data_IF_794688993341
#
_entry.id   IF_794688993341
#
_cell.length_a   1.000
_cell.length_b   1.000
_cell.length_c   1.000
_cell.angle_alpha   90.00
_cell.angle_beta   90.00
_cell.angle_gamma   90.00
#
_symmetry.space_group_name_H-M   'P 1'
#
loop_
_entity.id
_entity.type
_entity.pdbx_description
1 polymer ?
#
# COMPACT_ATOMS: atom_id res chain seq x y z
N UNK A 1 -24.09 -33.60 19.00
CA UNK A 1 -24.35 -33.65 17.31
C UNK A 1 -22.82 -32.71 16.96
N UNK A 2 -22.08 -31.63 16.83
CA UNK A 2 -20.67 -31.35 16.27
C UNK A 2 -19.44 -32.64 16.38
N UNK A 3 -19.24 -32.84 17.44
CA UNK A 3 -18.45 -33.98 17.64
C UNK A 3 -18.49 -35.05 17.16
N UNK A 4 -20.02 -35.68 16.48
CA UNK A 4 -19.78 -37.08 15.66
C UNK A 4 -20.04 -36.45 14.11
N UNK A 5 -20.43 -34.99 13.77
CA UNK A 5 -19.77 -34.54 12.37
C UNK A 5 -18.37 -34.58 12.17
N UNK A 6 -17.75 -33.68 13.21
CA UNK A 6 -16.18 -33.72 13.14
C UNK A 6 -15.64 -35.33 12.85
N UNK A 7 -16.01 -35.96 13.81
CA UNK A 7 -15.67 -37.34 13.71
C UNK A 7 -15.75 -38.47 12.18
N UNK A 8 -17.14 -38.38 11.64
CA UNK A 8 -16.98 -38.70 10.37
C UNK A 8 -16.47 -37.78 9.04
N UNK A 9 -16.45 -36.45 8.92
CA UNK A 9 -15.24 -35.87 8.45
C UNK A 9 -13.93 -35.95 8.63
N UNK A 10 -13.55 -36.52 9.92
CA UNK A 10 -11.80 -36.63 10.07
C UNK A 10 -11.80 -38.95 9.28
N UNK A 11 -12.71 -39.13 9.46
CA UNK A 11 -12.78 -40.30 9.04
C UNK A 11 -12.80 -40.64 7.72
N UNK A 12 -13.70 -39.83 6.89
CA UNK A 12 -13.46 -39.17 5.28
C UNK A 12 -12.62 -38.89 4.53
N UNK A 13 -11.47 -37.75 4.99
CA UNK A 13 -10.37 -38.02 4.95
C UNK A 13 -9.33 -38.27 4.76
N UNK A 14 -9.27 -39.55 5.96
CA UNK A 14 -8.24 -40.64 6.21
C UNK A 14 -8.76 -41.68 5.04
N UNK A 15 -9.91 -41.80 4.45
CA UNK A 15 -10.54 -43.07 3.65
C UNK A 15 -10.02 -42.19 1.85
N UNK A 16 -10.35 -41.30 1.61
CA UNK A 16 -9.86 -39.81 0.51
C UNK A 16 -8.78 -39.45 0.27
N UNK A 17 -7.66 -39.78 1.25
CA UNK A 17 -6.69 -38.90 1.13
C UNK A 17 -6.48 -38.26 0.14
N UNK A 18 -6.16 -39.05 -1.37
CA UNK A 18 -6.06 -38.04 -2.51
C UNK A 18 -6.87 -36.92 -2.69
N UNK A 19 -8.38 -36.98 -2.66
CA UNK A 19 -9.17 -36.48 -2.65
C UNK A 19 -9.22 -35.16 -1.78
N UNK A 20 -8.99 -35.27 -0.39
CA UNK A 20 -8.78 -34.35 0.79
C UNK A 20 -7.65 -33.41 -0.07
N UNK A 21 -6.58 -34.38 -0.14
CA UNK A 21 -5.43 -33.58 -0.55
C UNK A 21 -5.59 -32.48 -1.75
N UNK A 22 -6.64 -32.81 -2.54
CA UNK A 22 -6.23 -31.58 -3.93
C UNK A 22 -7.24 -30.54 -3.35
N UNK A 23 -8.59 -31.00 -2.27
CA UNK A 23 -9.09 -29.95 -1.92
C UNK A 23 -8.40 -28.66 -0.79
N UNK A 24 -7.38 -29.21 0.28
CA UNK A 24 -7.30 -28.98 0.76
C UNK A 24 -5.77 -27.36 0.39
N UNK A 25 -5.56 -28.50 -0.61
CA UNK A 25 -4.24 -27.41 -2.23
C UNK A 25 -4.74 -26.36 -2.66
N UNK A 26 -6.09 -26.88 -3.03
CA UNK A 26 -6.88 -25.99 -3.98
C UNK A 26 -7.47 -24.90 -3.21
N UNK A 27 -7.77 -25.41 -1.74
CA UNK A 27 -8.62 -23.75 -1.17
C UNK A 27 -7.77 -23.29 -0.42
N UNK A 28 -6.32 -24.21 -0.18
CA UNK A 28 -4.85 -23.07 0.13
C UNK A 28 -4.35 -21.82 -0.85
N UNK A 29 -4.66 -22.87 -1.66
CA UNK A 29 -3.74 -21.72 -3.02
C UNK A 29 -4.76 -20.42 -3.27
N UNK A 30 -6.50 -20.64 -2.96
CA UNK A 30 -7.00 -19.50 -3.21
C UNK A 30 -7.18 -18.60 -2.17
N UNK A 31 -6.87 -19.35 -0.65
CA UNK A 31 -6.85 -18.10 0.46
C UNK A 31 -5.77 -17.35 0.44
N UNK A 32 -4.61 -18.21 -0.13
CA UNK A 32 -3.58 -17.43 0.12
C UNK A 32 -3.17 -16.88 -1.30
N UNK A 33 -4.10 -16.62 -2.36
CA UNK A 33 -3.72 -15.51 -3.33
C UNK A 33 -4.96 -14.43 -2.70
N UNK A 34 -5.68 -14.67 -1.92
CA UNK A 34 -6.33 -13.67 -1.21
C UNK A 34 -6.15 -12.63 -0.43
N UNK A 35 -5.20 -13.49 0.57
CA UNK A 35 -4.47 -13.15 1.27
C UNK A 35 -3.18 -11.87 0.73
N UNK A 36 -2.52 -12.65 0.37
CA UNK A 36 -1.64 -11.75 -0.75
C UNK A 36 -2.17 -10.23 -1.33
N UNK A 37 -3.45 -10.25 -1.99
CA UNK A 37 -4.07 -9.22 -2.29
C UNK A 37 -4.53 -8.12 -0.85
N UNK A 38 -5.06 -9.16 0.22
CA UNK A 38 -5.05 -8.20 0.99
C UNK A 38 -3.79 -7.58 1.65
N UNK A 39 -3.07 -8.02 1.63
CA UNK A 39 -1.43 -7.92 2.54
C UNK A 39 -1.42 -6.49 1.73
N UNK A 40 -1.10 -6.72 0.66
CA UNK A 40 -1.05 -5.60 -0.66
C UNK A 40 -1.60 -4.38 -0.40
N UNK A 41 -3.20 -4.49 -0.38
CA UNK A 41 -3.73 -3.53 0.34
C UNK A 41 -3.45 -2.77 1.73
N UNK A 42 -3.36 -3.47 2.28
CA UNK A 42 -3.28 -3.46 3.82
C UNK A 42 -1.98 -2.69 3.64
N UNK A 43 -1.09 -2.81 3.06
CA UNK A 43 0.33 -1.80 3.19
C UNK A 43 0.47 -0.50 2.44
N UNK A 44 -0.24 -0.85 1.01
CA UNK A 44 -0.67 0.41 0.66
C UNK A 44 -1.67 1.62 1.27
N UNK A 45 -2.52 1.56 2.39
CA UNK A 45 -3.21 2.53 3.07
C UNK A 45 -3.35 2.31 4.19
N UNK A 46 -2.80 1.67 5.35
CA UNK A 46 -3.14 1.33 6.58
C UNK A 46 -1.95 1.98 7.01
N UNK A 47 -2.06 2.69 7.93
CA UNK A 47 -0.97 3.40 8.86
C UNK A 47 -0.28 2.42 9.21
N UNK A 48 1.06 2.24 8.66
CA UNK A 48 2.10 1.58 8.85
C UNK A 48 3.07 2.13 9.14
N UNK A 49 4.63 1.33 9.85
CA UNK A 49 5.54 2.22 10.00
C UNK A 49 6.87 2.90 8.63
N UNK A 50 6.83 4.23 8.34
CA UNK A 50 6.87 4.94 9.57
C UNK A 50 5.80 5.96 9.67
N UNK A 51 4.62 5.55 8.63
CA UNK A 51 3.37 6.27 8.22
C UNK A 51 2.23 6.11 8.70
N UNK A 52 2.63 6.31 10.30
CA UNK A 52 1.34 5.97 11.00
C UNK A 52 0.25 7.14 11.04
N UNK A 53 0.69 8.27 10.34
CA UNK A 53 -0.83 9.79 10.38
C UNK A 53 -1.42 9.22 9.13
N UNK A 54 -1.59 8.42 8.45
CA UNK A 54 -1.86 8.48 6.88
C UNK A 54 -3.18 8.57 6.91
N UNK A 55 -4.12 8.34 8.14
CA UNK A 55 -5.39 9.03 8.48
C UNK A 55 -5.59 10.20 8.25
N UNK A 56 -4.51 11.04 8.82
CA UNK A 56 -4.77 12.79 8.99
C UNK A 56 -4.42 13.23 8.07
N UNK A 57 -3.42 12.55 7.19
CA UNK A 57 -2.16 13.51 6.66
C UNK A 57 -3.46 13.97 4.77
N UNK A 58 -3.53 14.98 4.56
CA UNK A 58 -3.39 15.43 3.15
C UNK A 58 -2.54 15.82 2.87
N UNK A 59 -2.44 15.46 1.22
CA UNK A 59 -1.41 15.50 0.38
C UNK A 59 -1.56 15.79 -0.84
N UNK A 60 -0.47 16.67 -1.15
CA UNK A 60 -1.02 17.98 -2.63
C UNK A 60 0.65 18.13 -3.25
N UNK A 61 0.96 17.55 -4.70
CA UNK A 61 1.85 16.94 -5.56
C UNK A 61 1.84 17.99 -6.14
N UNK A 62 0.97 18.62 -6.51
CA UNK A 62 1.14 19.30 -7.99
C UNK A 62 0.11 20.40 -7.97
N UNK A 63 0.22 21.15 -9.13
CA UNK A 63 -0.24 22.42 -9.49
C UNK A 63 0.19 22.91 -10.65
N UNK A 64 -1.04 23.32 -11.10
CA UNK A 64 -1.01 23.29 -12.75
C UNK A 64 -1.18 25.05 -13.32
N UNK A 65 -0.33 25.35 -13.94
CA UNK A 65 -0.43 27.24 -14.13
C UNK A 65 -1.08 27.22 -15.81
N UNK A 66 -2.18 27.64 -15.94
CA UNK A 66 -2.53 27.72 -17.33
C UNK A 66 -2.75 28.61 -18.02
N UNK A 67 -2.40 29.06 -19.35
CA UNK A 67 -2.63 30.15 -20.12
C UNK A 67 -3.00 30.25 -21.41
N UNK A 68 -3.92 30.52 -21.82
CA UNK A 68 -4.72 29.99 -23.06
C UNK A 68 -4.61 28.84 -23.62
N UNK A 69 -3.52 28.70 -24.39
CA UNK A 69 -4.07 27.04 -24.88
C UNK A 69 -2.81 26.41 -24.44
N UNK A 70 -1.58 26.69 -23.44
CA UNK A 70 -0.63 26.27 -22.65
C UNK A 70 -0.80 25.78 -21.71
N UNK A 71 -0.57 24.78 -20.99
CA UNK A 71 -0.62 24.03 -19.54
C UNK A 71 0.81 23.92 -19.00
N UNK A 72 1.14 24.38 -17.90
CA UNK A 72 2.50 23.60 -17.16
C UNK A 72 2.27 23.66 -16.22
N UNK A 73 2.63 21.83 -15.83
CA UNK A 73 2.02 21.05 -14.72
C UNK A 73 3.55 20.85 -13.66
N UNK A 74 3.66 21.03 -12.44
CA UNK A 74 4.87 20.62 -11.85
C UNK A 74 4.69 20.13 -10.19
N UNK A 75 5.38 19.69 -9.52
CA UNK A 75 5.48 19.94 -7.96
C UNK A 75 5.18 21.25 -7.32
N UNK A 76 4.87 21.18 -6.43
CA UNK A 76 5.43 22.32 -5.55
C UNK A 76 6.07 23.40 -5.15
N UNK A 77 6.63 24.65 -5.43
CA UNK A 77 7.58 25.50 -4.75
C UNK A 77 8.00 24.96 -3.08
N UNK A 78 9.29 25.83 -2.92
CA UNK A 78 9.93 25.83 -1.48
C UNK A 78 8.53 26.71 -0.80
N UNK A 79 8.23 27.83 -1.25
CA UNK A 79 7.18 28.44 -1.06
C UNK A 79 5.94 28.48 -0.40
N UNK A 80 5.68 27.43 -1.05
CA UNK A 80 4.17 26.46 -0.40
C UNK A 80 4.16 26.08 0.56
N UNK A 81 5.05 24.76 0.55
CA UNK A 81 5.29 24.05 1.72
C UNK A 81 6.36 24.71 2.78
N UNK A 82 6.67 25.69 2.74
CA UNK A 82 7.25 26.23 4.28
C UNK A 82 6.60 27.84 4.65
N UNK A 83 6.02 28.19 3.29
CA UNK A 83 5.46 29.90 3.44
C UNK A 83 4.33 29.70 3.65
N UNK A 84 3.44 28.95 2.86
CA UNK A 84 1.77 29.13 2.85
C UNK A 84 1.03 28.42 3.69
N UNK A 85 1.24 27.03 3.33
CA UNK A 85 0.58 26.03 4.02
C UNK A 85 0.32 25.87 5.69
N UNK A 86 1.62 25.73 6.56
CA UNK A 86 2.23 26.18 7.61
C UNK A 86 1.10 27.26 8.56
N UNK A 87 0.68 27.90 7.84
CA UNK A 87 -0.22 29.75 8.16
C UNK A 87 -1.63 29.15 7.92
N UNK A 88 -2.08 27.56 6.76
CA UNK A 88 -3.46 27.57 6.65
C UNK A 88 -4.41 27.39 8.13
N UNK A 89 -5.66 27.07 8.23
CA UNK A 89 -6.40 26.65 9.03
C UNK A 89 -6.59 25.44 9.34
N UNK A 90 -6.52 24.31 10.69
CA UNK A 90 -6.03 23.45 10.76
C UNK A 90 -5.34 22.50 10.53
N UNK A 91 -4.18 23.31 9.77
CA UNK A 91 -2.83 22.41 9.40
C UNK A 91 -2.27 22.05 10.94
N UNK A 92 -1.72 21.01 11.37
CA UNK A 92 -1.08 20.94 12.12
C UNK A 92 0.98 21.21 11.71
N UNK A 93 1.27 20.06 10.88
CA UNK A 93 2.69 19.57 10.98
C UNK A 93 2.75 19.69 9.10
N UNK A 94 4.05 20.45 8.18
CA UNK A 94 4.16 20.07 6.72
C UNK A 94 5.61 19.76 6.76
N UNK A 95 5.37 18.17 5.93
CA UNK A 95 6.52 17.73 5.40
C UNK A 95 6.48 18.24 4.18
N UNK A 96 8.23 18.33 3.78
CA UNK A 96 7.89 18.43 2.00
C UNK A 96 9.17 17.81 1.48
N UNK A 97 9.01 17.32 0.94
CA UNK A 97 9.55 16.21 0.34
C UNK A 97 10.24 16.54 -1.04
N UNK A 98 11.40 16.54 -1.58
CA UNK A 98 12.28 16.42 -3.01
C UNK A 98 12.67 14.88 -2.89
N UNK A 99 12.19 13.81 -3.97
CA UNK A 99 12.69 12.82 -3.82
C UNK A 99 14.16 12.73 -4.91
N UNK A 100 14.25 13.84 -5.81
CA UNK A 100 15.17 14.30 -6.90
C UNK A 100 14.19 14.32 -8.02
N UNK A 101 14.72 14.63 -8.94
CA UNK A 101 13.86 15.57 -10.34
C UNK A 101 12.93 14.03 -10.85
N UNK A 102 12.69 13.10 -10.03
CA UNK A 102 11.74 12.55 -10.31
C UNK A 102 11.94 11.28 -11.80
N UNK A 103 13.34 11.25 -11.69
CA UNK A 103 14.08 10.40 -12.58
C UNK A 103 14.93 9.39 -11.61
N UNK A 104 14.74 7.99 -11.54
CA UNK A 104 14.68 6.75 -10.52
C UNK A 104 16.29 6.57 -10.08
N UNK A 105 17.10 7.37 -11.25
CA UNK A 105 18.39 6.94 -10.81
C UNK A 105 19.43 8.06 -10.06
N UNK A 106 19.17 9.40 -9.51
CA UNK A 106 20.03 10.02 -8.63
C UNK A 106 20.60 9.13 -7.17
N UNK A 107 20.89 7.87 -7.52
CA UNK A 107 21.77 7.28 -6.57
C UNK A 107 22.77 8.35 -5.96
N UNK A 108 23.09 8.40 -4.82
CA UNK A 108 24.00 9.22 -3.97
C UNK A 108 24.97 8.32 -4.25
N UNK A 109 26.50 8.63 -4.10
CA UNK A 109 27.70 7.60 -4.22
C UNK A 109 27.99 8.61 -2.96
N UNK A 110 28.36 7.70 -1.99
CA UNK A 110 28.59 8.03 -0.51
C UNK A 110 30.15 7.21 -0.09
N UNK A 111 31.15 8.24 -0.13
CA UNK A 111 31.90 7.62 -0.01
C UNK A 111 32.62 7.75 1.48
N UNK A 112 32.85 6.50 1.70
CA UNK A 112 33.58 6.58 3.41
C UNK A 112 34.54 6.34 3.25
N UNK A 113 35.52 7.28 3.83
CA UNK A 113 36.77 7.44 4.16
C UNK A 113 37.56 6.10 4.06
N UNK A 114 38.18 5.31 3.18
CA UNK A 114 39.36 4.42 2.52
C UNK A 114 38.46 3.30 2.76
N UNK A 115 36.89 3.09 1.80
CA UNK A 115 36.38 2.15 1.72
C UNK A 115 35.57 2.31 0.34
N UNK A 116 34.69 1.17 -0.33
CA UNK A 116 34.42 1.27 -1.60
C UNK A 116 33.55 2.10 -1.35
N UNK A 117 33.06 2.68 -2.68
CA UNK A 117 32.13 3.67 -2.65
C UNK A 117 30.16 2.98 -2.66
N UNK A 118 29.77 3.35 -1.96
CA UNK A 118 28.17 2.99 -1.50
C UNK A 118 27.17 3.88 -2.05
N UNK A 119 26.20 3.25 -3.28
CA UNK A 119 24.94 3.90 -3.65
C UNK A 119 23.86 3.53 -3.13
N UNK A 120 23.37 5.18 -2.55
CA UNK A 120 22.38 5.43 -1.61
C UNK A 120 21.35 5.45 -2.29
N UNK A 121 20.23 5.66 -1.60
CA UNK A 121 18.64 6.34 -2.29
C UNK A 121 18.67 7.71 -1.36
N UNK A 122 18.72 8.85 -2.23
CA UNK A 122 19.12 10.18 -1.06
C UNK A 122 17.32 10.64 -0.90
N UNK A 123 17.07 11.23 0.29
CA UNK A 123 15.69 11.71 -0.14
C UNK A 123 16.12 13.56 0.70
N UNK A 124 15.48 14.74 0.14
CA UNK A 124 15.53 15.97 0.79
C UNK A 124 14.34 15.77 1.57
N UNK A 125 14.58 16.69 2.86
CA UNK A 125 13.20 16.53 3.32
C UNK A 125 13.21 17.89 4.15
N UNK A 126 12.87 18.50 4.75
CA UNK A 126 12.46 19.51 5.69
C UNK A 126 12.68 18.73 7.44
N UNK A 127 12.49 20.00 8.29
CA UNK A 127 12.34 19.24 9.75
C UNK A 127 11.18 18.80 9.96
N UNK A 128 9.71 19.35 9.34
CA UNK A 128 8.25 18.93 9.27
C UNK A 128 8.54 17.52 9.04
N UNK A 129 8.57 16.99 7.81
CA UNK A 129 9.19 15.65 7.86
C UNK A 129 8.76 14.38 9.13
N UNK A 130 10.00 14.95 10.13
CA UNK A 130 9.95 13.87 11.04
C UNK A 130 8.96 14.33 12.14
N UNK A 131 8.14 15.39 12.32
CA UNK A 131 6.27 15.60 13.11
C UNK A 131 5.82 15.11 11.93
N UNK A 132 5.68 14.86 10.67
CA UNK A 132 4.05 13.98 10.48
C UNK A 132 4.94 12.20 9.80
N UNK A 133 5.74 12.08 10.14
CA UNK A 133 6.33 10.72 9.87
C UNK A 133 6.87 10.41 11.10
N UNK A 134 6.94 9.13 11.59
CA UNK A 134 7.05 8.68 12.94
C UNK A 134 8.45 8.20 12.79
N UNK A 135 9.23 8.41 12.90
CA UNK A 135 10.72 7.21 12.72
C UNK A 135 11.10 6.65 14.19
N UNK A 136 11.48 5.76 14.38
CA UNK A 136 12.04 4.76 15.36
C UNK A 136 14.03 5.13 15.36
N UNK A 137 14.29 6.27 15.96
CA UNK A 137 15.55 6.48 16.79
C UNK A 137 16.48 5.37 16.82
N UNK A 138 17.35 5.18 16.54
CA UNK A 138 18.08 3.89 17.08
C UNK A 138 19.53 4.94 17.72
N UNK A 139 19.97 5.88 17.37
CA UNK A 139 21.20 6.98 18.36
C UNK A 139 20.68 7.96 17.25
N UNK A 140 20.79 9.03 18.07
CA UNK A 140 20.90 10.65 17.81
C UNK A 140 19.39 11.18 17.62
N UNK A 141 19.33 11.89 17.12
CA UNK A 141 18.04 12.68 17.05
C UNK A 141 18.11 13.07 15.38
N UNK A 142 16.66 13.74 15.24
CA UNK A 142 16.44 14.44 13.81
C UNK A 142 16.83 15.72 13.46
N UNK A 143 17.43 16.22 12.16
CA UNK A 143 17.78 17.88 12.35
C UNK A 143 16.40 18.20 12.33
N UNK A 144 17.20 19.62 12.59
CA UNK A 144 16.04 21.16 13.26
C UNK A 144 15.84 22.08 12.49
N UNK A 145 14.70 22.81 11.77
CA UNK A 145 14.57 23.93 11.47
C UNK A 145 15.61 24.95 12.05
N UNK A 146 16.40 25.00 13.03
CA UNK A 146 17.99 25.47 13.30
C UNK A 146 18.81 25.04 12.11
N UNK A 147 18.78 23.54 12.04
CA UNK A 147 20.14 23.31 11.10
C UNK A 147 19.34 23.10 9.27
N UNK A 148 18.51 23.32 8.84
CA UNK A 148 17.80 23.95 7.83
C UNK A 148 18.13 25.93 7.93
N UNK A 149 17.28 26.74 8.51
CA UNK A 149 18.08 27.92 8.34
C UNK A 149 19.72 28.32 8.55
N UNK A 150 20.44 27.15 9.17
CA UNK A 150 22.08 27.75 9.11
C UNK A 150 22.59 26.99 7.89
N UNK A 151 21.96 26.01 7.26
CA UNK A 151 22.24 25.27 6.34
C UNK A 151 23.36 23.85 6.37
N UNK A 152 23.01 23.62 7.22
CA UNK A 152 24.25 22.86 8.19
C UNK A 152 23.76 21.20 7.31
N UNK A 153 25.15 20.71 6.43
CA UNK A 153 25.35 19.37 5.93
C UNK A 153 24.79 18.40 7.06
N UNK A 154 23.52 18.19 7.38
CA UNK A 154 23.11 16.89 8.35
C UNK A 154 22.37 16.10 7.61
N UNK A 155 22.38 14.49 7.60
CA UNK A 155 21.76 13.83 7.36
C UNK A 155 21.23 12.52 8.62
N UNK A 156 20.13 12.08 8.57
CA UNK A 156 19.52 11.18 8.98
C UNK A 156 20.29 9.62 8.32
N UNK A 157 20.66 8.43 8.57
CA UNK A 157 20.87 7.46 7.91
C UNK A 157 20.14 6.26 8.55
N UNK A 158 19.41 5.52 7.42
CA UNK A 158 19.45 4.14 7.96
C UNK A 158 20.50 3.01 8.79
N UNK A 159 19.55 2.18 9.04
CA UNK A 159 20.82 1.35 10.43
C UNK A 159 21.43 0.23 9.22
N UNK A 160 20.87 0.11 8.44
CA UNK A 160 21.77 -0.78 7.44
C UNK A 160 22.66 0.06 6.85
N UNK A 161 22.69 1.45 6.58
CA UNK A 161 23.34 2.27 6.04
C UNK A 161 24.74 2.23 6.89
N UNK A 162 24.15 2.93 7.98
CA UNK A 162 25.44 2.84 8.99
C UNK A 162 26.20 1.75 9.23
N UNK A 163 25.53 0.38 9.37
CA UNK A 163 26.05 -1.03 9.62
C UNK A 163 27.40 -1.17 8.19
N UNK A 164 26.51 -0.95 6.91
CA UNK A 164 27.27 -1.04 5.85
C UNK A 164 28.58 -0.16 5.44
N UNK A 165 28.35 1.30 5.93
CA UNK A 165 29.45 2.27 6.27
C UNK A 165 30.10 2.18 6.83
N UNK A 166 29.65 2.30 8.13
CA UNK A 166 30.49 2.23 9.42
C UNK A 166 30.85 1.19 10.43
N UNK A 167 30.44 -0.04 10.08
CA UNK A 167 30.62 -0.98 11.00
C UNK A 167 29.22 -1.21 11.85
N UNK A 168 29.07 -0.34 12.49
CA UNK A 168 27.96 -0.21 13.53
C UNK A 168 26.69 0.85 13.28
N UNK A 169 25.58 0.91 14.22
CA UNK A 169 24.77 2.02 14.33
C UNK A 169 24.78 3.07 15.11
N UNK A 170 26.08 3.35 15.81
CA UNK A 170 26.05 4.16 17.00
C UNK A 170 27.27 5.25 16.09
N UNK A 171 26.75 6.22 15.22
CA UNK A 171 27.74 6.73 14.39
C UNK A 171 27.36 8.12 14.51
N UNK A 172 26.48 8.61 14.96
CA UNK A 172 26.43 9.79 15.41
C UNK A 172 27.66 10.65 15.46
N UNK A 173 27.68 11.94 14.99
CA UNK A 173 28.51 13.05 14.64
C UNK A 173 29.63 12.28 13.52
N UNK A 174 29.84 11.34 13.15
CA UNK A 174 30.87 10.88 12.13
C UNK A 174 29.99 11.58 10.73
N UNK A 175 31.25 11.64 9.61
CA UNK A 175 30.61 12.17 8.39
C UNK A 175 30.89 11.12 7.65
N UNK A 176 29.98 11.64 6.24
CA UNK A 176 29.65 10.57 5.29
C UNK A 176 30.04 11.67 3.57
N UNK A 177 30.91 11.52 2.74
CA UNK A 177 31.38 12.80 1.55
C UNK A 177 30.25 11.97 0.97
N UNK A 178 29.82 13.04 0.16
CA UNK A 178 29.12 13.33 -1.09
C UNK A 178 29.70 14.38 -2.42
N UNK A 179 30.23 14.00 -3.61
CA UNK A 179 30.46 15.13 -4.19
C UNK A 179 31.85 16.41 -3.71
N UNK A 180 32.48 15.82 -2.96
CA UNK A 180 32.94 16.77 -2.50
C UNK A 180 32.27 17.23 -0.82
N UNK A 181 31.21 17.26 -0.56
CA UNK A 181 30.44 17.63 0.40
C UNK A 181 30.57 16.84 1.81
N UNK A 182 30.67 17.17 2.83
CA UNK A 182 30.44 16.69 4.05
C UNK A 182 28.99 16.60 4.76
N UNK A 183 28.68 15.19 5.31
CA UNK A 183 27.48 15.27 5.51
C UNK A 183 27.69 15.04 6.86
N UNK A 184 27.09 15.59 8.07
CA UNK A 184 27.00 15.18 9.70
C UNK A 184 26.02 14.24 9.49
N UNK A 185 25.94 13.13 10.33
CA UNK A 185 25.44 11.91 11.05
C UNK A 185 24.60 12.55 12.13
N UNK A 186 23.34 13.24 11.93
CA UNK A 186 22.57 13.65 12.99
C UNK A 186 22.09 12.49 13.99
N UNK A 187 21.96 11.71 12.91
CA UNK A 187 20.62 10.51 13.62
C UNK A 187 20.75 8.89 12.67
N UNK A 188 20.66 8.06 13.01
CA UNK A 188 20.21 6.70 12.68
C UNK A 188 18.97 5.99 13.40
N UNK A 189 18.41 5.27 12.07
CA UNK A 189 16.67 5.15 12.03
C UNK A 189 16.94 3.28 12.07
N UNK A 190 15.67 3.23 12.74
CA UNK A 190 15.34 1.90 12.06
C UNK A 190 15.32 1.98 9.83
N UNK A 191 15.67 0.61 9.83
CA UNK A 191 15.46 0.95 7.87
C UNK A 191 13.75 1.00 7.78
N UNK A 192 13.59 1.76 6.75
CA UNK A 192 12.31 1.72 6.24
C UNK A 192 12.17 0.82 4.85
N UNK A 193 11.00 -0.18 4.57
CA UNK A 193 10.65 -0.44 3.96
C UNK A 193 10.29 0.32 2.50
N UNK A 194 10.64 -0.31 1.22
CA UNK A 194 10.33 0.26 -0.29
C UNK A 194 9.05 0.29 -0.58
N UNK A 195 8.08 -0.61 0.35
CA UNK A 195 6.44 -0.65 0.30
C UNK A 195 5.95 0.56 1.00
N UNK A 196 6.44 1.32 1.32
CA UNK A 196 5.95 2.89 2.16
C UNK A 196 6.83 3.85 1.11
N UNK A 197 6.83 3.87 0.07
CA UNK A 197 7.47 5.10 -1.05
C UNK A 197 7.55 6.40 -0.88
N UNK A 198 6.89 7.04 -0.10
CA UNK A 198 7.05 7.74 0.46
C UNK A 198 7.95 8.49 1.52
N UNK A 199 8.59 7.95 2.31
CA UNK A 199 9.23 7.97 2.95
C UNK A 199 10.54 6.86 2.94
N UNK A 200 10.37 5.68 2.07
CA UNK A 200 11.77 5.40 1.81
C UNK A 200 12.80 6.12 1.15
N UNK A 201 13.93 6.20 1.91
CA UNK A 201 15.26 6.33 1.44
C UNK A 201 16.29 5.51 2.34
N UNK A 202 17.59 5.35 2.04
CA UNK A 202 19.12 5.18 2.88
C UNK A 202 19.74 6.68 3.66
N UNK A 203 19.36 7.56 2.84
CA UNK A 203 19.71 8.53 3.63
C UNK A 203 18.59 9.83 2.99
N UNK A 204 18.43 10.09 4.46
CA UNK A 204 17.53 11.93 4.79
C UNK A 204 18.45 13.11 4.78
N UNK A 205 18.54 14.27 3.81
CA UNK A 205 19.42 15.31 4.12
C UNK A 205 18.43 16.30 3.95
N UNK A 206 19.38 17.69 5.01
CA UNK A 206 18.20 18.94 5.22
C UNK A 206 18.38 19.43 3.30
N UNK A 207 17.23 20.06 3.23
CA UNK A 207 16.96 20.83 1.85
C UNK A 207 18.12 21.29 1.94
N UNK A 208 18.94 21.55 0.74
CA UNK A 208 20.28 22.69 0.06
C UNK A 208 19.13 23.75 0.04
N UNK A 209 19.78 25.42 -0.26
CA UNK A 209 19.48 26.31 -0.32
C UNK A 209 19.21 26.61 -1.83
N UNK A 210 20.23 25.75 -2.68
CA UNK A 210 20.18 25.83 -4.12
C UNK A 210 18.64 25.34 -4.60
N UNK A 211 18.32 24.55 -3.90
CA UNK A 211 17.27 23.25 -3.94
C UNK A 211 15.51 24.05 -3.36
N UNK A 212 15.81 24.98 -2.32
CA UNK A 212 15.07 25.37 -1.44
C UNK A 212 14.67 26.88 -1.97
N UNK A 213 14.99 27.81 -0.95
CA UNK A 213 14.82 29.05 -1.50
C UNK A 213 14.95 29.58 -2.62
N UNK A 214 16.09 29.28 -3.48
CA UNK A 214 16.69 29.58 -4.98
C UNK A 214 16.18 29.49 -5.88
N UNK A 215 15.70 27.87 -5.81
CA UNK A 215 14.96 27.01 -6.50
C UNK A 215 14.08 27.92 -7.68
N UNK A 216 12.85 28.50 -6.25
CA UNK A 216 11.73 29.10 -6.32
C UNK A 216 12.22 30.28 -7.48
N UNK A 217 13.34 30.58 -7.67
CA UNK A 217 13.93 31.86 -8.24
C UNK A 217 14.44 31.52 -10.15
N UNK A 218 13.77 30.01 -10.18
CA UNK A 218 14.01 29.40 -11.54
C UNK A 218 13.45 30.23 -12.75
N UNK A 219 14.26 30.62 -13.66
CA UNK A 219 12.90 31.06 -14.80
C UNK A 219 12.66 29.76 -15.59
N UNK A 220 11.10 29.52 -15.35
CA UNK A 220 10.56 29.19 -15.88
C UNK A 220 9.02 29.89 -16.64
N UNK A 221 9.30 29.80 -17.97
CA UNK A 221 8.79 30.47 -18.96
C UNK A 221 7.47 29.66 -19.99
N UNK A 222 6.27 30.56 -19.47
CA UNK A 222 4.78 29.87 -20.40
C UNK A 222 4.64 30.86 -21.43
N UNK A 223 4.40 30.59 -22.43
CA UNK A 223 4.80 31.53 -23.82
C UNK A 223 5.76 32.97 -23.01
N UNK A 224 5.53 34.09 -23.40
CA UNK A 224 5.94 35.12 -22.89
C UNK A 224 6.31 35.70 -21.65
N UNK A 225 5.58 34.84 -20.16
CA UNK A 225 5.72 34.84 -19.00
C UNK A 225 6.40 34.39 -18.40
N UNK A 226 7.90 34.72 -17.35
CA UNK A 226 8.08 34.23 -16.65
C UNK A 226 7.68 34.02 -15.50
N UNK A 227 7.04 32.64 -15.58
CA UNK A 227 5.73 31.98 -14.27
C UNK A 227 6.57 31.55 -13.37
N UNK A 228 8.04 31.43 -13.18
CA UNK A 228 8.82 31.39 -12.27
C UNK A 228 8.91 31.98 -11.20
N UNK A 229 8.59 34.01 -11.43
CA UNK A 229 8.47 34.98 -10.49
C UNK A 229 7.08 34.59 -9.68
N UNK A 230 6.21 33.75 -10.16
CA UNK A 230 5.42 33.34 -9.54
C UNK A 230 5.24 32.60 -8.33
N UNK A 231 6.56 32.17 -7.91
CA UNK A 231 7.19 30.74 -7.25
C UNK A 231 5.87 29.74 -6.34
N UNK A 232 5.42 29.19 -7.56
CA UNK A 232 4.28 28.42 -7.69
C UNK A 232 4.80 26.78 -7.84
N UNK A 233 5.96 26.80 -8.75
CA UNK A 233 6.50 25.57 -9.30
C UNK A 233 7.56 25.03 -8.94
N UNK A 234 7.78 23.93 -8.33
CA UNK A 234 9.20 23.73 -7.76
C UNK A 234 9.19 22.20 -7.87
N UNK A 235 10.12 21.54 -6.68
CA UNK A 235 10.65 20.17 -6.82
C UNK A 235 9.57 19.04 -5.51
N UNK A 236 8.71 19.96 -4.87
CA UNK A 236 8.46 19.76 -3.39
C UNK A 236 7.20 18.89 -3.56
N UNK A 237 6.91 17.76 -3.33
CA UNK A 237 5.76 17.02 -2.45
C UNK A 237 5.38 17.25 -0.83
N UNK A 238 3.64 18.34 -1.03
CA UNK A 238 4.33 18.22 0.36
C UNK A 238 2.96 17.08 1.44
N UNK A 239 3.14 16.67 2.34
CA UNK A 239 2.35 16.30 3.14
C UNK A 239 1.97 17.01 4.27
N UNK A 240 0.52 16.82 4.79
CA UNK A 240 0.27 17.72 5.27
C UNK A 240 -0.49 17.32 6.46
N UNK A 241 -0.16 17.03 7.81
CA UNK A 241 -1.36 16.12 9.11
C UNK A 241 -2.09 17.48 9.91
N UNK A 242 -3.47 17.43 9.89
CA UNK A 242 -4.32 17.91 10.28
C UNK A 242 -4.75 17.63 11.73
N UNK A 243 -5.41 19.02 12.39
CA UNK A 243 -5.63 18.66 13.80
C UNK A 243 -6.79 17.60 14.17
N UNK A 244 -7.79 17.79 13.42
CA UNK A 244 -8.64 16.73 13.79
C UNK A 244 -9.62 16.32 12.14
N UNK A 245 -10.17 15.56 11.91
CA UNK A 245 -10.64 15.28 10.68
C UNK A 245 -11.64 16.27 9.68
N UNK A 246 -12.37 16.88 10.83
CA UNK A 246 -12.90 18.02 10.25
C UNK A 246 -11.65 19.21 9.65
N UNK A 247 -10.92 19.26 9.56
CA UNK A 247 -9.66 20.33 9.01
C UNK A 247 -9.77 19.94 7.70
N UNK A 248 -9.51 18.94 7.09
CA UNK A 248 -9.37 18.48 6.45
C UNK A 248 -10.28 19.41 5.37
N UNK A 249 -11.42 19.11 5.21
CA UNK A 249 -12.11 19.83 4.46
C UNK A 249 -11.87 21.41 4.05
N UNK A 250 -11.43 21.80 5.65
CA UNK A 250 -11.35 23.37 5.95
C UNK A 250 -9.90 23.88 4.92
N UNK A 251 -8.80 22.47 5.30
CA UNK A 251 -7.80 23.20 4.57
C UNK A 251 -8.06 23.07 2.80
N UNK A 252 -8.53 22.16 2.28
CA UNK A 252 -8.94 21.82 1.07
C UNK A 252 -9.52 22.95 0.75
N UNK A 253 -10.57 23.65 1.25
CA UNK A 253 -10.96 24.82 0.70
C UNK A 253 -10.76 26.01 0.79
N UNK A 254 -9.54 26.29 1.75
CA UNK A 254 -8.24 27.56 2.32
C UNK A 254 -7.25 27.38 0.83
N UNK A 255 -6.91 26.44 0.36
CA UNK A 255 -5.97 26.11 -0.31
C UNK A 255 -6.91 26.24 -1.84
N UNK A 256 -7.64 25.98 -2.02
CA UNK A 256 -8.66 26.14 -3.26
C UNK A 256 -9.15 27.38 -3.54
N UNK A 257 -9.57 28.22 -2.40
CA UNK A 257 -9.94 30.13 -2.50
C UNK A 257 -8.82 30.40 -2.67
N UNK A 258 -7.37 30.01 -1.95
CA UNK A 258 -6.29 30.23 -2.56
C UNK A 258 -6.22 30.91 -4.02
N UNK A 259 -5.93 29.31 -4.21
CA UNK A 259 -5.39 29.37 -5.76
C UNK A 259 -6.70 29.89 -6.90
N UNK A 260 -7.78 30.12 -6.39
CA UNK A 260 -9.18 30.81 -6.82
C UNK A 260 -8.17 32.24 -7.11
N UNK A 261 -8.06 32.94 -5.98
CA UNK A 261 -7.67 34.46 -5.98
C UNK A 261 -6.63 34.88 -6.24
N UNK A 262 -5.03 33.61 -6.56
CA UNK A 262 -4.39 33.87 -7.44
C UNK A 262 -5.11 33.94 -8.50
N UNK A 263 -5.66 32.91 -9.24
CA UNK A 263 -6.32 33.05 -11.04
C UNK A 263 -6.85 34.41 -10.83
N UNK A 264 -7.74 34.98 -10.40
CA UNK A 264 -8.41 36.84 -9.97
C UNK A 264 -7.11 37.35 -9.84
N UNK A 265 -6.32 37.54 -9.50
CA UNK A 265 -4.83 38.45 -9.79
C UNK A 265 -3.96 38.77 -10.91
N UNK A 266 -4.01 37.57 -11.72
CA UNK A 266 -3.22 37.40 -13.12
C UNK A 266 -4.38 37.39 -13.74
N UNK A 267 -5.47 37.47 -13.86
CA UNK A 267 -6.71 37.33 -14.90
C UNK A 267 -6.10 38.08 -16.47
N UNK A 268 -5.42 39.41 -16.13
CA UNK A 268 -4.88 40.51 -16.99
C UNK A 268 -3.77 39.94 -17.77
N UNK A 269 -3.61 39.04 -17.13
CA UNK A 269 -1.81 38.02 -18.31
C UNK A 269 -2.50 36.61 -18.56
N UNK A 270 -4.41 36.23 -18.41
CA UNK A 270 -5.15 34.84 -18.31
C UNK A 270 -4.39 33.83 -18.27
N UNK A 271 -3.77 34.24 -17.38
CA UNK A 271 -3.09 33.11 -16.05
C UNK A 271 -4.31 32.25 -15.12
N UNK A 272 -4.35 31.18 -15.01
CA UNK A 272 -5.06 30.59 -14.10
C UNK A 272 -4.19 29.56 -13.76
N UNK A 273 -4.79 29.34 -11.98
CA UNK A 273 -3.98 28.09 -11.20
C UNK A 273 -5.04 27.05 -11.17
N UNK A 274 -4.92 25.62 -11.54
CA UNK A 274 -5.69 24.50 -11.23
C UNK A 274 -4.70 23.71 -10.42
N UNK A 275 -5.98 23.21 -9.23
CA UNK A 275 -5.38 22.29 -8.63
C UNK A 275 -5.29 21.09 -8.79
N UNK A 276 -6.16 20.28 -9.27
CA UNK A 276 -7.26 19.57 -10.03
C UNK A 276 -7.61 18.56 -8.90
N UNK A 277 -8.23 19.29 -8.10
CA UNK A 277 -8.80 18.51 -6.65
C UNK A 277 -8.08 18.18 -5.92
N UNK A 278 -6.57 18.75 -5.54
CA UNK A 278 -5.92 18.76 -4.19
C UNK A 278 -5.77 19.92 -3.64
N UNK A 279 -5.20 19.56 -2.30
CA UNK A 279 -4.96 18.67 -1.45
C UNK A 279 -5.91 17.03 -1.48
N UNK A 280 -5.81 16.17 -2.02
CA UNK A 280 -6.18 14.59 -1.58
C UNK A 280 -5.44 14.42 -0.02
N UNK A 281 -7.02 13.68 0.36
CA UNK A 281 -6.27 12.50 1.47
C UNK A 281 -5.07 11.12 1.31
N UNK A 282 -4.41 10.86 1.98
CA UNK A 282 -3.65 9.62 1.69
C UNK A 282 -3.89 8.56 0.52
N UNK A 283 -4.99 8.36 0.98
CA UNK A 283 -6.03 7.04 0.05
C UNK A 283 -6.17 7.56 -1.32
N UNK A 284 -6.78 9.07 -1.43
CA UNK A 284 -6.89 9.47 -2.98
C UNK A 284 -5.76 9.77 -3.44
N UNK A 285 -4.77 10.29 -2.86
CA UNK A 285 -3.39 10.26 -3.15
C UNK A 285 -2.71 9.43 -4.09
N UNK A 286 -2.93 8.22 -3.39
CA UNK A 286 -2.24 6.77 -3.67
C UNK A 286 -3.49 6.06 -4.89
N UNK A 287 -4.34 6.82 -5.13
CA UNK A 287 -4.90 6.20 -6.05
C UNK A 287 -5.16 7.17 -7.32
N UNK A 288 -4.78 8.52 -6.82
CA UNK A 288 -4.68 8.96 -8.60
C UNK A 288 -3.54 8.93 -9.48
N UNK A 289 -4.43 8.41 -10.62
CA UNK A 289 -3.51 7.99 -11.67
C UNK A 289 -1.79 8.95 -12.09
N UNK A 290 -2.02 10.03 -12.33
CA UNK A 290 -0.57 10.57 -12.34
C UNK A 290 -1.22 12.34 -11.35
N UNK A 291 0.03 13.12 -10.76
CA UNK A 291 -0.23 14.11 -10.44
C UNK A 291 -1.05 15.45 -10.41
N UNK A 292 -1.31 15.22 -11.71
CA UNK A 292 -1.62 16.59 -12.55
C UNK A 292 -2.89 16.13 -13.35
N UNK A 293 -3.58 14.52 -13.09
CA UNK A 293 -4.50 14.26 -13.46
C UNK A 293 -6.14 14.17 -12.78
N UNK A 294 -7.29 14.30 -12.56
CA UNK A 294 -8.13 14.49 -11.61
C UNK A 294 -8.50 12.63 -11.65
N UNK A 295 -9.08 12.74 -10.38
CA UNK A 295 -9.51 11.02 -9.78
C UNK A 295 -10.75 11.06 -9.98
N UNK A 296 -10.98 9.54 -11.67
CA UNK A 296 -11.63 9.24 -11.35
C UNK A 296 -12.28 8.08 -10.86
N UNK A 297 -13.14 8.27 -9.65
CA UNK A 297 -13.57 7.26 -8.99
C UNK A 297 -14.35 6.28 -9.60
N UNK A 298 -15.24 6.34 -10.28
CA UNK A 298 -15.84 5.04 -11.05
C UNK A 298 -14.92 4.16 -11.90
N UNK A 299 -13.93 4.54 -12.67
CA UNK A 299 -13.22 3.59 -13.19
C UNK A 299 -12.20 2.92 -11.73
N UNK A 300 -12.02 3.58 -11.01
CA UNK A 300 -11.20 3.01 -9.77
C UNK A 300 -11.85 2.10 -9.44
N UNK A 301 -13.15 1.94 -8.89
CA UNK A 301 -14.10 1.24 -7.46
C UNK A 301 -14.36 -0.06 -8.74
N UNK A 302 -14.74 0.35 -10.16
CA UNK A 302 -14.87 -0.48 -11.11
C UNK A 302 -13.59 -1.50 -11.44
N UNK A 303 -12.64 -0.91 -11.42
CA UNK A 303 -11.69 -1.50 -11.82
C UNK A 303 -10.94 -2.94 -10.33
N UNK A 304 -11.35 -2.23 -8.84
CA UNK A 304 -11.13 -2.68 -7.79
C UNK A 304 -12.21 -4.19 -8.10
N UNK A 305 -13.49 -3.78 -8.05
CA UNK A 305 -14.56 -4.31 -7.96
C UNK A 305 -14.10 -5.74 -9.11
N UNK A 306 -13.86 -5.26 -10.39
CA UNK A 306 -13.83 -5.99 -11.44
C UNK A 306 -12.55 -7.67 -11.07
N UNK A 307 -11.49 -6.47 -10.48
CA UNK A 307 -10.43 -7.55 -10.09
C UNK A 307 -11.02 -8.35 -8.41
N UNK A 308 -11.39 -7.33 -7.49
CA UNK A 308 -11.76 -8.30 -6.76
C UNK A 308 -13.06 -9.66 -7.03
N UNK A 309 -13.91 -9.35 -7.87
CA UNK A 309 -14.99 -10.70 -8.66
C UNK A 309 -13.78 -11.88 -9.16
N UNK A 310 -12.94 -11.08 -9.69
CA UNK A 310 -12.15 -12.31 -10.71
C UNK A 310 -11.24 -13.49 -10.20
N UNK A 311 -10.56 -12.48 -8.85
CA UNK A 311 -10.28 -13.19 -7.19
C UNK A 311 -10.75 -14.18 -6.73
N UNK A 312 -12.36 -13.81 -6.32
CA UNK A 312 -13.14 -14.72 -5.37
C UNK A 312 -13.95 -15.86 -6.45
N UNK A 313 -14.13 -15.16 -7.77
CA UNK A 313 -15.03 -16.41 -8.88
C UNK A 313 -14.41 -17.42 -9.16
N UNK A 314 -12.97 -17.40 -9.62
CA UNK A 314 -11.84 -18.82 -10.27
C UNK A 314 -12.19 -19.40 -9.23
N UNK A 315 -11.50 -19.11 -7.95
CA UNK A 315 -11.65 -20.20 -6.94
C UNK A 315 -13.18 -20.87 -6.73
N UNK A 316 -13.99 -20.28 -6.65
CA UNK A 316 -15.12 -20.47 -6.12
C UNK A 316 -15.80 -21.68 -6.87
N UNK A 317 -15.51 -21.34 -8.76
CA UNK A 317 -15.61 -22.24 -9.41
C UNK A 317 -15.20 -23.38 -9.26
N UNK A 318 -13.63 -23.75 -9.13
CA UNK A 318 -13.19 -24.64 -8.86
C UNK A 318 -13.16 -25.51 -7.87
N UNK A 319 -13.66 -24.87 -6.64
CA UNK A 319 -14.31 -25.38 -5.29
C UNK A 319 -16.32 -26.29 -5.51
N UNK A 320 -16.35 -25.75 -6.66
CA UNK A 320 -17.62 -26.00 -6.90
C UNK A 320 -17.52 -27.23 -7.75
N UNK A 321 -16.82 -27.08 -8.74
CA UNK A 321 -16.24 -28.39 -9.80
C UNK A 321 -16.28 -29.42 -8.83
N UNK A 322 -15.15 -29.30 -7.55
CA UNK A 322 -14.62 -30.89 -6.73
C UNK A 322 -15.50 -31.16 -5.98
N UNK A 323 -16.72 -30.05 -5.77
CA UNK A 323 -17.73 -30.92 -4.48
C UNK A 323 -18.65 -31.47 -5.50
N UNK A 324 -19.03 -30.71 -6.78
CA UNK A 324 -20.16 -31.70 -7.18
C UNK A 324 -19.55 -33.09 -7.71
N UNK A 325 -18.05 -33.14 -7.94
CA UNK A 325 -17.52 -34.48 -8.53
C UNK A 325 -17.63 -35.53 -7.13
N UNK A 326 -17.38 -34.84 -6.26
CA UNK A 326 -17.58 -35.53 -5.01
C UNK A 326 -18.97 -36.18 -4.80
N UNK A 327 -20.06 -35.44 -4.41
CA UNK A 327 -21.08 -35.55 -4.43
C UNK A 327 -21.48 -36.81 -5.71
N UNK A 328 -21.70 -36.85 -6.71
CA UNK A 328 -21.08 -37.81 -7.53
C UNK A 328 -21.51 -38.83 -7.07
N UNK A 329 -19.66 -39.41 -6.75
CA UNK A 329 -19.25 -40.30 -6.22
C UNK A 329 -20.18 -40.92 -5.10
N UNK A 330 -20.88 -39.93 -4.38
CA UNK A 330 -21.41 -40.69 -3.00
C UNK A 330 -23.07 -40.13 -2.92
N UNK A 331 -23.78 -40.38 -4.20
CA UNK A 331 -25.28 -40.27 -4.37
C UNK A 331 -25.72 -41.46 -4.15
N UNK A 332 -25.22 -42.76 -4.71
CA UNK A 332 -25.60 -44.26 -4.06
C UNK A 332 -25.88 -44.51 -2.32
N UNK A 333 -24.75 -43.55 -1.51
CA UNK A 333 -25.06 -44.06 -0.10
C UNK A 333 -26.04 -42.83 0.58
N UNK A 334 -26.15 -41.80 -0.32
CA UNK A 334 -27.47 -40.62 0.45
C UNK A 334 -28.63 -41.16 -0.18
N UNK A 335 -28.79 -42.14 -1.23
CA UNK A 335 -29.87 -42.35 -1.79
C UNK A 335 -30.18 -43.18 -0.41
N UNK A 336 -29.27 -44.51 -0.07
CA UNK A 336 -29.62 -45.49 0.93
C UNK A 336 -29.83 -44.87 2.17
N UNK A 337 -29.58 -43.55 2.44
CA UNK A 337 -29.56 -43.14 3.54
C UNK A 337 -31.10 -42.05 4.00
N UNK A 338 -31.27 -41.50 2.16
CA UNK A 338 -32.72 -41.40 2.36
C UNK A 338 -33.90 -42.37 2.51
N UNK A 339 -33.53 -43.40 1.87
CA UNK A 339 -34.12 -44.82 2.17
C UNK A 339 -34.56 -45.25 3.27
N UNK A 340 -33.98 -45.01 4.34
CA UNK A 340 -33.87 -45.30 6.19
C UNK A 340 -34.32 -43.93 7.21
N UNK A 341 -35.18 -42.96 5.96
CA UNK A 341 -35.43 -42.05 6.64
C UNK A 341 -34.64 -40.57 6.93
N UNK A 342 -33.65 -40.32 6.29
CA UNK A 342 -32.55 -39.18 6.94
C UNK A 342 -33.23 -38.29 5.62
N UNK A 343 -33.42 -36.72 6.70
CA UNK A 343 -33.92 -35.93 6.60
C UNK A 343 -32.89 -35.14 5.58
N UNK A 344 -33.32 -34.21 4.49
CA UNK A 344 -32.78 -33.23 3.33
C UNK A 344 -31.74 -32.84 4.23
N UNK A 345 -32.37 -32.04 5.12
CA UNK A 345 -31.24 -31.01 5.96
C UNK A 345 -30.09 -31.55 6.74
N UNK A 346 -30.47 -32.94 7.28
CA UNK A 346 -29.43 -33.62 8.11
C UNK A 346 -28.06 -33.93 6.72
N UNK A 347 -28.59 -34.29 5.71
CA UNK A 347 -27.44 -34.59 4.91
C UNK A 347 -26.96 -33.66 4.26
N UNK A 348 -27.35 -32.15 4.47
CA UNK A 348 -26.99 -31.14 3.74
C UNK A 348 -26.03 -30.53 4.97
N UNK A 349 -26.37 -30.52 6.27
CA UNK A 349 -26.37 -30.16 7.15
C UNK A 349 -24.20 -31.01 7.42
N UNK A 350 -23.90 -32.43 7.21
CA UNK A 350 -22.96 -33.45 7.33
C UNK A 350 -22.45 -33.02 6.19
N UNK A 351 -22.70 -32.50 4.95
CA UNK A 351 -21.77 -32.02 4.22
C UNK A 351 -21.26 -30.73 4.21
N UNK A 352 -21.95 -29.80 4.81
CA UNK A 352 -21.83 -28.56 5.20
C UNK A 352 -20.19 -28.58 6.38
N UNK A 353 -20.86 -29.17 7.41
CA UNK A 353 -19.73 -29.80 8.18
C UNK A 353 -18.49 -30.31 8.07
N UNK A 354 -17.95 -31.35 6.94
CA UNK A 354 -17.40 -32.28 6.37
C UNK A 354 -16.19 -30.49 5.59
N UNK A 355 -17.15 -30.00 4.80
CA UNK A 355 -16.79 -28.66 4.08
C UNK A 355 -15.68 -27.37 4.88
N UNK A 356 -16.57 -27.31 6.00
CA UNK A 356 -16.31 -26.56 6.96
C UNK A 356 -14.90 -26.68 7.46
N UNK A 357 -14.30 -28.52 7.75
CA UNK A 357 -12.97 -28.59 8.07
C UNK A 357 -12.61 -28.47 7.23
N UNK A 358 -12.55 -29.02 6.06
CA UNK A 358 -11.35 -29.15 4.82
C UNK A 358 -10.90 -27.80 4.50
N UNK A 359 -12.11 -26.88 4.65
CA UNK A 359 -11.65 -25.36 4.17
C UNK A 359 -11.08 -24.63 5.28
N UNK A 360 -11.20 -24.98 6.92
CA UNK A 360 -10.28 -24.49 8.15
C UNK A 360 -8.76 -25.55 7.53
N UNK A 361 -8.62 -26.53 6.90
CA UNK A 361 -7.31 -27.22 7.13
C UNK A 361 -7.12 -26.39 5.78
N UNK A 362 -7.22 -26.52 4.75
CA UNK A 362 -7.30 -25.45 3.73
C UNK A 362 -6.71 -23.76 3.77
N UNK A 363 -7.51 -22.87 4.55
CA UNK A 363 -7.27 -21.74 5.05
C UNK A 363 -5.92 -21.56 5.98
N UNK A 364 -5.65 -22.95 7.02
CA UNK A 364 -4.52 -22.58 7.58
C UNK A 364 -2.90 -23.32 6.72
N UNK A 365 -3.56 -23.82 5.62
CA UNK A 365 -2.52 -23.89 4.44
C UNK A 365 -2.22 -22.53 3.61
N UNK A 366 -3.51 -22.07 3.26
CA UNK A 366 -3.16 -20.90 2.35
C UNK A 366 -2.62 -19.65 3.41
N UNK A 367 -2.88 -19.58 4.88
CA UNK A 367 -2.26 -18.61 5.49
C UNK A 367 -0.79 -18.65 5.24
N UNK A 368 -0.49 -19.76 5.68
CA UNK A 368 0.95 -19.98 5.83
C UNK A 368 2.07 -19.76 4.30
N UNK A 369 1.00 -20.40 3.24
CA UNK A 369 1.65 -20.00 1.74
C UNK A 369 1.71 -18.69 1.42
N UNK A 370 0.69 -18.15 1.92
CA UNK A 370 0.56 -16.49 1.90
C UNK A 370 2.29 -15.52 2.48
N UNK A 371 2.94 -15.94 3.39
CA UNK A 371 3.41 -15.79 4.28
C UNK A 371 4.54 -16.02 3.12
N UNK A 372 4.62 -17.48 3.14
CA UNK A 372 6.01 -17.82 2.19
C UNK A 372 5.74 -17.12 0.98
N UNK A 373 5.37 -16.46 0.16
CA UNK A 373 4.85 -15.74 -1.43
C UNK A 373 5.05 -14.61 -0.82
N UNK A 374 4.49 -13.64 0.09
CA UNK A 374 5.10 -12.82 0.04
C UNK A 374 6.41 -12.20 0.86
N UNK A 375 6.98 -12.92 1.32
CA UNK A 375 8.68 -13.09 1.56
C UNK A 375 9.51 -13.54 0.48
N UNK A 376 9.16 -14.53 -0.43
CA UNK A 376 10.16 -14.76 -1.25
C UNK A 376 9.85 -14.03 -2.69
N UNK A 377 8.42 -13.87 -2.66
CA UNK A 377 8.20 -12.64 -3.87
C UNK A 377 7.93 -11.29 -3.90
N UNK A 378 8.22 -10.55 -2.48
CA UNK A 378 8.02 -9.13 -2.46
C UNK A 378 8.46 -8.07 -2.96
N UNK A 379 10.16 -8.43 -3.37
CA UNK A 379 10.31 -7.52 -4.73
C UNK A 379 9.98 -7.29 -5.75
N UNK A 380 9.30 -8.09 -6.40
CA UNK A 380 8.79 -8.80 -7.81
C UNK A 380 7.34 -7.95 -7.11
N UNK A 381 6.88 -8.69 -6.36
CA UNK A 381 4.92 -8.52 -5.88
C UNK A 381 4.74 -6.82 -5.58
N UNK A 382 5.86 -5.80 -5.25
CA UNK A 382 5.89 -4.35 -4.69
C UNK A 382 6.24 -4.08 -5.78
N UNK A 383 7.10 -4.18 -6.51
CA UNK A 383 7.54 -3.77 -7.79
C UNK A 383 6.31 -3.20 -8.53
N UNK A 384 5.02 -3.85 -9.10
CA UNK A 384 3.90 -4.25 -9.59
C UNK A 384 3.27 -3.02 -9.30
N UNK A 385 3.10 -2.75 -8.01
CA UNK A 385 2.56 -1.50 -7.60
C UNK A 385 3.27 -0.46 -7.08
N UNK A 386 4.23 -0.14 -7.16
CA UNK A 386 5.38 1.03 -7.23
C UNK A 386 5.69 1.79 -8.41
N UNK A 387 5.14 2.64 -9.05
CA UNK A 387 5.65 3.37 -10.58
C UNK A 387 6.75 3.40 -10.61
N UNK A 388 7.72 3.33 -10.13
CA UNK A 388 9.32 3.72 -9.83
C UNK A 388 9.97 2.34 -10.11
N UNK A 389 10.45 2.35 -11.04
CA UNK A 389 11.40 0.92 -11.34
C UNK A 389 12.65 1.48 -11.11
N UNK A 390 12.99 0.63 -10.15
CA UNK A 390 14.35 0.32 -9.45
C UNK A 390 14.23 -0.65 -8.55
N UNK A 391 15.87 -1.52 -8.42
CA UNK A 391 16.26 -2.19 -7.60
C UNK A 391 16.06 -1.71 -6.12
N UNK A 392 14.74 -1.82 -5.59
CA UNK A 392 14.41 -1.65 -4.15
C UNK A 392 14.89 -2.57 -3.18
N UNK A 393 15.59 -2.81 -2.06
CA UNK A 393 15.21 -3.83 -0.92
C UNK A 393 14.39 -3.50 -0.14
N UNK A 394 13.41 -4.36 -0.67
CA UNK A 394 11.84 -4.68 -0.18
C UNK A 394 12.37 -5.14 1.51
N UNK A 395 12.15 -4.60 2.99
CA UNK A 395 12.51 -5.33 4.01
C UNK A 395 10.57 -5.59 4.32
N UNK A 396 9.97 -6.44 4.46
CA UNK A 396 8.99 -6.62 4.26
C UNK A 396 8.94 -6.72 6.17
N UNK A 397 8.48 -6.00 6.75
CA UNK A 397 8.43 -6.54 8.29
C UNK A 397 7.32 -7.37 8.79
N UNK A 398 6.83 -8.18 9.90
CA UNK A 398 6.18 -8.98 10.63
C UNK A 398 4.33 -7.97 10.54
N UNK A 399 4.94 -6.62 10.86
CA UNK A 399 3.39 -6.07 11.11
C UNK A 399 3.25 -5.79 9.73
N UNK A 400 3.38 -5.65 8.66
CA UNK A 400 3.11 -5.48 7.47
C UNK A 400 2.24 -7.07 6.75
N UNK A 401 3.28 -8.05 7.26
CA UNK A 401 3.06 -9.63 6.60
C UNK A 401 1.35 -9.58 8.15
N UNK A 402 1.04 -9.24 9.16
CA UNK A 402 0.57 -10.22 10.25
C UNK A 402 -0.58 -8.81 10.70
N UNK A 403 -1.44 -8.77 10.43
CA UNK A 403 -2.86 -7.73 10.68
C UNK A 403 -3.46 -8.74 10.67
N UNK A 404 -4.19 -9.12 12.20
CA UNK A 404 -5.04 -10.28 12.76
C UNK A 404 -6.58 -9.40 12.06
N UNK A 405 -6.79 -8.71 12.20
CA UNK A 405 -8.02 -8.17 11.02
C UNK A 405 -7.90 -8.34 10.00
N UNK A 406 -7.24 -8.57 9.16
CA UNK A 406 -7.07 -8.81 7.70
C UNK A 406 -7.38 -10.13 7.83
N UNK A 407 -6.48 -11.14 8.45
CA UNK A 407 -6.46 -12.58 8.38
C UNK A 407 -8.04 -12.89 9.00
N UNK A 408 -8.70 -12.21 9.52
CA UNK A 408 -10.09 -12.16 10.10
C UNK A 408 -10.78 -12.27 9.20
N UNK A 409 -11.24 -11.38 8.47
CA UNK A 409 -11.50 -10.54 7.59
C UNK A 409 -11.09 -11.57 6.00
N UNK A 410 -10.52 -12.04 5.81
CA UNK A 410 -9.81 -12.80 5.04
C UNK A 410 -10.63 -14.63 4.61
N UNK A 411 -10.07 -14.83 5.94
CA UNK A 411 -10.76 -16.25 6.71
C UNK A 411 -12.38 -15.84 6.64
N UNK A 412 -12.96 -14.95 6.50
CA UNK A 412 -14.58 -15.70 6.71
C UNK A 412 -14.76 -15.06 5.12
N UNK A 413 -14.28 -14.40 4.44
CA UNK A 413 -14.68 -14.20 3.20
C UNK A 413 -14.57 -15.47 2.45
N UNK A 414 -13.08 -16.18 3.21
CA UNK A 414 -13.22 -17.90 2.28
C UNK A 414 -14.00 -18.99 2.73
N UNK A 415 -14.39 -18.87 3.92
CA UNK A 415 -16.08 -19.74 4.29
C UNK A 415 -16.88 -19.25 3.64
N UNK A 416 -17.43 -17.85 3.74
CA UNK A 416 -18.90 -17.56 3.42
C UNK A 416 -18.35 -18.25 1.39
N UNK A 417 -17.66 -17.77 0.43
CA UNK A 417 -17.21 -18.47 -0.86
C UNK A 417 -17.55 -19.91 -0.65
N UNK A 418 -16.65 -20.89 0.22
CA UNK A 418 -16.66 -22.29 0.17
C UNK A 418 -18.13 -22.96 0.27
N UNK A 419 -18.81 -21.57 1.46
CA UNK A 419 -19.60 -22.31 1.82
C UNK A 419 -20.99 -22.33 1.05
N UNK A 420 -21.20 -20.80 -0.13
CA UNK A 420 -21.68 -20.63 -1.57
C UNK A 420 -21.50 -21.54 -2.32
N UNK A 421 -20.03 -21.75 -2.52
CA UNK A 421 -19.64 -23.00 -3.69
C UNK A 421 -20.50 -24.54 -3.20
N UNK A 422 -20.53 -24.66 -2.26
CA UNK A 422 -20.99 -26.01 -1.82
C UNK A 422 -22.33 -25.98 -1.65
N UNK A 423 -23.32 -25.34 -1.18
CA UNK A 423 -24.40 -25.28 -1.23
C UNK A 423 -25.35 -25.77 -2.43
N UNK A 424 -24.82 -25.25 -3.70
CA UNK A 424 -25.65 -25.19 -5.08
C UNK A 424 -25.63 -26.85 -5.46
N UNK A 425 -23.87 -27.25 -5.69
CA UNK A 425 -24.00 -28.40 -5.91
C UNK A 425 -24.64 -29.51 -4.87
N UNK A 426 -24.74 -29.34 -3.86
CA UNK A 426 -25.28 -30.17 -2.53
C UNK A 426 -26.48 -30.16 -2.70
N UNK A 427 -27.43 -29.06 -2.90
CA UNK A 427 -28.92 -29.14 -3.22
C UNK A 427 -29.64 -29.45 -4.54
N UNK A 428 -28.74 -29.27 -5.26
CA UNK A 428 -29.11 -30.05 -7.04
C UNK A 428 -28.84 -31.74 -6.44
N UNK A 429 -27.79 -32.27 -5.72
CA UNK A 429 -27.50 -33.69 -6.01
C UNK A 429 -28.88 -34.27 -5.08
N UNK A 430 -29.10 -33.75 -3.64
CA UNK A 430 -30.28 -33.87 -2.72
C UNK A 430 -31.32 -33.76 -3.72
N UNK A 431 -31.83 -33.28 -4.75
CA UNK A 431 -33.21 -33.36 -5.54
C UNK A 431 -33.32 -34.12 -6.51
N UNK A 432 -32.09 -35.51 -6.62
CA UNK A 432 -32.20 -36.39 -7.66
C UNK A 432 -33.33 -37.10 -6.66
N UNK A 433 -34.07 -38.32 -7.71
CA UNK A 433 -35.17 -39.01 -6.70
C UNK A 433 -34.03 -40.27 -6.02
N UNK A 434 -35.26 -41.51 -4.65
CA UNK A 434 -34.09 -41.71 -4.52
C UNK A 434 -33.43 -43.56 -5.40
N UNK A 435 -34.04 -43.73 -6.51
CA UNK A 435 -34.42 -44.98 -7.39
C UNK A 435 -33.26 -44.34 -8.35
N UNK A 436 -32.53 -43.33 -8.81
CA UNK A 436 -32.12 -42.47 -9.93
C UNK A 436 -30.73 -42.59 -9.05
N UNK A 437 -30.72 -42.51 -8.03
CA UNK A 437 -29.73 -42.28 -7.09
C UNK A 437 -28.73 -43.60 -6.69
N UNK A 438 -29.62 -44.38 -6.61
CA UNK A 438 -28.90 -46.35 -6.02
C UNK A 438 -28.66 -46.70 -7.57
N UNK A 439 -29.14 -46.28 -8.62
CA UNK A 439 -28.75 -47.11 -9.74
C UNK A 439 -28.02 -46.01 -10.75
N UNK A 440 -26.98 -44.82 -10.20
CA UNK A 440 -26.20 -44.51 -10.64
C UNK A 440 -24.86 -44.89 -10.51
N UNK A 441 -24.69 -46.21 -10.65
CA UNK A 441 -23.84 -47.14 -10.22
C UNK A 441 -23.83 -48.48 -10.62
N UNK A 442 -24.00 -48.30 -11.88
CA UNK A 442 -24.48 -49.20 -12.90
C UNK A 442 -23.60 -49.23 -14.53
#
# INVERSE_FOLDING_TARGET
MIKIYMRQAWTLIKQNKLYSSIYIIGTGLSVALIMVVFIIYYIKFAPIYPEYNRDKTMVMKSISIKMKNEMMANALSYHWGHDLIPKMKGVKDVAMINQGSGYINDKLIVMPKGKENVTVTPMYVNDGFWRVFTFDFISGRPFTDADERAQRNRAVISESLAKKVFGSADVVGRYLENNGLRYEVAGVVKDVSAATPTTYADIWMVIPKSEGAESDNMSLTLGSIDVGKLRMLGNYNCYMTVKEDKDKAILKDEITQYAKKLSLLYKKDSISFELVGQPDTYVESSIRPFNNSPINYKTQITNFLVMMFALLFVPALNLCGMISSRMDGRMSEMGIRKAFGARRKTLLSQILWENIILTAAGALLGLLMSYVIMVAASDWILQIFNSFGGNYSTHITFEMLFNPIIVGIAVVVCFVLNLASAILPATLSLRHDIINSINSKS
#
